data_IF_906079832256
#
_entry.id   IF_906079832256
#
_cell.length_a   1.000
_cell.length_b   1.000
_cell.length_c   1.000
_cell.angle_alpha   90.00
_cell.angle_beta   90.00
_cell.angle_gamma   90.00
#
_symmetry.space_group_name_H-M   'P 1'
#
loop_
_entity.id
_entity.type
_entity.pdbx_description
1 polymer ?
#
# COMPACT_ATOMS: atom_id res chain seq x y z
N UNK A 1 -23.39 5.96 4.04
CA UNK A 1 -23.18 7.55 3.88
C UNK A 1 -21.43 7.24 3.72
N UNK A 2 -20.39 6.19 3.90
CA UNK A 2 -19.03 6.57 3.50
C UNK A 2 -19.14 6.31 2.24
N UNK A 3 -19.84 5.48 1.43
CA UNK A 3 -19.24 5.24 -0.57
C UNK A 3 -19.62 6.19 -0.88
N UNK A 4 -20.71 7.39 -0.55
CA UNK A 4 -20.42 8.65 -0.96
C UNK A 4 -19.86 9.88 -1.46
N UNK A 5 -19.04 10.30 0.02
CA UNK A 5 -17.71 10.75 0.38
C UNK A 5 -16.58 10.28 -0.59
N UNK A 6 -16.43 8.97 -0.69
CA UNK A 6 -15.26 8.38 -1.58
C UNK A 6 -15.06 8.84 -2.78
N UNK A 7 -16.75 8.47 -3.80
CA UNK A 7 -16.94 8.79 -4.61
C UNK A 7 -17.15 10.63 -5.03
N UNK A 8 -17.22 10.99 -4.28
CA UNK A 8 -17.07 12.57 -4.19
C UNK A 8 -15.48 13.00 -4.94
N UNK A 9 -14.91 13.03 -3.83
CA UNK A 9 -13.12 12.95 -3.84
C UNK A 9 -13.07 12.63 -5.33
N UNK A 10 -12.98 11.49 -5.65
CA UNK A 10 -13.00 10.76 -7.02
C UNK A 10 -13.39 11.35 -8.04
N UNK A 11 -14.63 12.08 -8.05
CA UNK A 11 -15.45 12.53 -9.15
C UNK A 11 -14.47 14.00 -9.18
N UNK A 12 -14.22 14.68 -7.54
CA UNK A 12 -13.32 15.94 -8.22
C UNK A 12 -11.77 15.80 -8.81
N UNK A 13 -11.51 15.05 -7.91
CA UNK A 13 -10.07 14.48 -9.31
C UNK A 13 -9.98 14.44 -10.57
N UNK A 14 -10.61 13.83 -11.26
CA UNK A 14 -11.43 13.73 -12.19
C UNK A 14 -11.89 15.57 -12.88
N UNK A 15 -12.46 15.94 -12.56
CA UNK A 15 -13.15 17.23 -12.70
C UNK A 15 -12.04 18.07 -12.69
N UNK A 16 -11.07 17.85 -11.65
CA UNK A 16 -9.77 19.15 -11.78
C UNK A 16 -8.90 18.52 -12.70
N UNK A 17 -8.45 17.45 -13.22
CA UNK A 17 -7.50 16.49 -14.25
C UNK A 17 -8.58 17.19 -15.87
N UNK A 18 -9.78 17.32 -15.94
CA UNK A 18 -10.39 18.00 -17.46
C UNK A 18 -10.01 19.26 -17.42
N UNK A 19 -10.37 19.77 -16.36
CA UNK A 19 -9.92 21.00 -16.37
C UNK A 19 -8.49 21.48 -16.53
N UNK A 20 -7.39 20.83 -16.24
CA UNK A 20 -6.32 21.16 -16.55
C UNK A 20 -6.08 21.04 -17.49
N UNK A 21 -6.38 19.86 -18.72
CA UNK A 21 -6.60 19.98 -19.72
C UNK A 21 -7.23 20.91 -20.73
N UNK A 22 -8.26 21.48 -20.36
CA UNK A 22 -9.28 22.59 -20.98
C UNK A 22 -8.83 23.88 -20.73
N UNK A 23 -7.74 24.46 -19.75
CA UNK A 23 -6.95 25.57 -19.45
C UNK A 23 -5.76 25.41 -20.05
N UNK A 24 -5.58 25.65 -21.50
CA UNK A 24 -5.10 26.01 -22.39
C UNK A 24 -3.76 27.19 -21.36
N UNK A 25 -2.08 27.01 -21.22
CA UNK A 25 -1.50 27.42 -21.47
C UNK A 25 -1.07 28.96 -20.40
N UNK A 26 -2.34 29.21 -19.48
CA UNK A 26 -1.54 29.81 -18.05
C UNK A 26 -0.64 29.36 -17.18
N UNK A 27 0.44 29.31 -16.92
CA UNK A 27 0.87 28.83 -15.86
C UNK A 27 0.69 28.79 -14.41
N UNK A 28 0.25 29.83 -14.02
CA UNK A 28 -0.45 30.20 -13.08
C UNK A 28 -1.66 29.23 -12.36
N UNK A 29 -2.33 29.05 -13.46
CA UNK A 29 -3.69 28.23 -13.43
C UNK A 29 -2.99 26.95 -13.18
N UNK A 30 -2.00 26.43 -14.35
CA UNK A 30 -1.44 24.79 -13.67
C UNK A 30 -1.21 24.98 -12.64
N UNK A 31 -0.24 25.73 -12.12
CA UNK A 31 0.33 25.46 -10.77
C UNK A 31 -0.82 25.48 -9.53
N UNK A 32 -2.09 26.25 -9.68
CA UNK A 32 -2.96 25.83 -8.73
C UNK A 32 -4.23 24.28 -9.13
N UNK A 33 -4.08 24.46 -10.22
CA UNK A 33 -4.76 23.11 -10.32
C UNK A 33 -3.85 21.82 -10.34
N UNK A 34 -2.77 21.73 -10.13
CA UNK A 34 -1.53 20.98 -9.65
C UNK A 34 -1.57 20.69 -8.41
N UNK A 35 -1.69 21.93 -7.57
CA UNK A 35 -1.74 21.47 -5.91
C UNK A 35 -3.16 21.42 -5.66
N UNK A 36 -4.25 21.68 -6.08
CA UNK A 36 -5.30 21.19 -5.70
C UNK A 36 -5.43 19.88 -6.18
N UNK A 37 -4.96 18.88 -7.33
CA UNK A 37 -4.93 17.53 -7.27
C UNK A 37 -4.27 16.93 -6.03
N UNK A 38 -3.08 17.58 -5.99
CA UNK A 38 -2.16 17.06 -4.78
C UNK A 38 -2.73 16.75 -3.56
N UNK A 39 -3.63 18.10 -2.88
CA UNK A 39 -4.49 18.57 -1.33
C UNK A 39 -5.27 17.05 -2.18
N UNK A 40 -6.15 16.96 -2.99
CA UNK A 40 -7.45 16.06 -2.85
C UNK A 40 -6.94 14.82 -2.94
N UNK A 41 -5.40 14.28 -3.82
CA UNK A 41 -4.82 12.81 -3.42
C UNK A 41 -4.75 12.86 -2.12
N UNK A 42 -3.90 13.63 -1.20
CA UNK A 42 -3.41 13.68 -0.01
C UNK A 42 -4.77 13.45 1.27
N UNK A 43 -5.57 14.20 0.67
CA UNK A 43 -6.75 13.99 1.84
C UNK A 43 -7.81 12.77 1.49
N UNK A 44 -7.63 12.18 -0.27
CA UNK A 44 -8.63 10.59 -0.43
C UNK A 44 -6.94 9.19 0.10
N UNK A 45 -5.90 9.45 0.24
CA UNK A 45 -5.20 8.99 0.90
C UNK A 45 -4.93 9.34 2.93
N UNK A 46 -5.34 10.21 3.46
CA UNK A 46 -5.86 10.10 4.71
C UNK A 46 -6.69 9.33 5.07
N UNK A 47 -8.48 9.25 3.85
CA UNK A 47 -8.99 8.91 4.40
C UNK A 47 -9.24 7.36 4.44
N UNK A 48 -8.56 7.22 2.97
CA UNK A 48 -7.90 5.68 3.06
C UNK A 48 -7.60 5.58 4.20
N UNK A 49 -6.70 5.80 5.26
CA UNK A 49 -5.61 5.23 6.26
C UNK A 49 -6.33 5.44 7.15
N UNK A 50 -7.67 5.69 7.36
CA UNK A 50 -8.83 6.20 8.59
C UNK A 50 -9.47 5.25 8.22
N UNK A 51 -9.87 4.73 7.19
CA UNK A 51 -10.66 3.40 6.50
C UNK A 51 -9.61 2.33 6.00
N UNK A 52 -8.62 2.37 6.35
CA UNK A 52 -7.20 1.10 6.47
C UNK A 52 -7.45 1.36 8.47
N UNK A 53 -7.42 1.88 8.86
CA UNK A 53 -7.68 1.88 10.44
C UNK A 53 -8.81 1.15 11.17
N UNK A 54 -10.19 1.11 9.65
CA UNK A 54 -11.14 0.13 10.60
C UNK A 54 -10.48 -1.42 10.80
N UNK A 55 -9.69 -1.77 11.17
CA UNK A 55 -9.09 -3.19 11.38
C UNK A 55 -9.55 -3.85 10.39
N UNK A 56 -8.56 -4.71 9.48
CA UNK A 56 -9.43 -5.58 8.12
C UNK A 56 -10.34 -6.63 9.39
N UNK A 57 -11.21 -6.97 9.40
CA UNK A 57 -12.27 -7.83 10.44
C UNK A 57 -11.94 -9.13 9.86
N UNK A 58 -11.27 -9.54 8.37
CA UNK A 58 -10.98 -10.71 8.45
C UNK A 58 -9.59 -11.50 8.76
N UNK A 59 -8.67 -10.18 9.43
CA UNK A 59 -7.74 -10.38 10.27
C UNK A 59 -7.69 -10.55 11.37
N UNK A 60 -8.35 -10.77 12.30
CA UNK A 60 -9.27 -10.43 13.63
C UNK A 60 -9.64 -11.92 13.94
N UNK A 61 -10.61 -12.40 12.37
CA UNK A 61 -11.58 -13.21 12.61
C UNK A 61 -11.02 -14.37 12.03
N UNK A 62 -10.15 -14.58 11.03
CA UNK A 62 -9.97 -15.38 10.45
C UNK A 62 -8.35 -15.89 10.52
N UNK A 63 -7.42 -14.61 10.95
CA UNK A 63 -5.89 -14.71 10.60
C UNK A 63 -5.82 -14.49 9.45
N UNK A 64 -4.22 -13.93 9.59
CA UNK A 64 -3.23 -13.45 8.69
C UNK A 64 -3.69 -13.93 7.45
N UNK A 65 -2.95 -15.00 7.02
CA UNK A 65 -2.92 -16.18 6.18
C UNK A 65 -4.16 -16.30 5.59
N UNK A 66 -5.42 -16.34 6.02
CA UNK A 66 -6.56 -16.47 5.53
C UNK A 66 -6.85 -14.81 4.34
N UNK A 67 -6.06 -13.72 5.45
CA UNK A 67 -6.77 -12.24 4.60
C UNK A 67 -5.95 -11.97 3.47
N UNK A 68 -4.87 -12.69 3.85
CA UNK A 68 -4.05 -12.36 2.62
C UNK A 68 -4.15 -13.32 1.59
N UNK A 69 -4.75 -14.68 1.45
CA UNK A 69 -5.33 -15.50 0.28
C UNK A 69 -6.37 -14.63 -0.17
N UNK A 70 -7.60 -13.97 0.62
CA UNK A 70 -8.43 -13.08 0.12
C UNK A 70 -7.86 -11.76 -0.87
N UNK A 71 -6.74 -11.24 0.15
CA UNK A 71 -6.45 -9.79 -0.81
C UNK A 71 -5.44 -10.67 -2.66
N UNK A 72 -5.07 -11.48 -2.16
CA UNK A 72 -4.65 -12.03 -3.65
C UNK A 72 -5.46 -12.03 -4.36
N UNK A 73 -6.34 -13.22 -4.33
CA UNK A 73 -7.57 -13.31 -4.74
C UNK A 73 -8.06 -12.04 -5.72
N UNK A 74 -8.39 -10.85 -4.84
CA UNK A 74 -8.71 -9.79 -5.05
C UNK A 74 -7.97 -9.01 -6.19
N UNK A 75 -6.49 -9.21 -6.56
CA UNK A 75 -5.51 -8.87 -7.12
C UNK A 75 -5.44 -8.79 -8.62
N UNK A 76 -5.54 -7.89 -9.56
CA UNK A 76 -5.42 -8.10 -10.78
C UNK A 76 -3.91 -8.73 -11.26
N UNK A 77 -3.17 -8.83 -10.79
CA UNK A 77 -1.45 -9.21 -10.79
C UNK A 77 -1.53 -10.74 -10.55
N UNK A 78 -0.31 -11.29 -11.49
CA UNK A 78 -0.10 -12.91 -10.69
C UNK A 78 0.85 -12.83 -9.92
N UNK A 79 0.23 -12.68 -8.54
CA UNK A 79 0.82 -13.00 -7.21
C UNK A 79 0.74 -14.38 -6.78
N UNK A 80 2.08 -14.73 -6.25
CA UNK A 80 2.33 -16.30 -6.01
C UNK A 80 3.49 -15.60 -4.66
N UNK A 81 1.70 -16.40 -3.38
CA UNK A 81 1.60 -16.22 -1.99
C UNK A 81 2.44 -17.51 -1.31
N UNK A 82 3.39 -17.37 -0.50
CA UNK A 82 3.48 -18.34 0.26
C UNK A 82 3.45 -18.03 1.78
N UNK A 83 2.36 -18.80 2.79
CA UNK A 83 2.26 -18.17 4.52
C UNK A 83 2.31 -19.55 4.94
N UNK A 84 3.39 -20.91 4.34
CA UNK A 84 3.33 -22.06 5.39
C UNK A 84 3.19 -21.90 6.43
N UNK A 85 2.46 -22.67 7.32
CA UNK A 85 3.04 -22.65 8.19
C UNK A 85 2.76 -21.48 9.60
N UNK A 86 2.25 -20.46 9.47
CA UNK A 86 2.13 -19.03 9.62
C UNK A 86 1.54 -19.40 11.01
N UNK A 87 1.43 -19.39 12.16
CA UNK A 87 1.30 -19.46 13.49
C UNK A 87 -0.02 -17.94 13.65
N UNK A 88 -1.40 -18.27 14.45
CA UNK A 88 -1.51 -17.12 14.67
C UNK A 88 -0.75 -15.82 15.67
N UNK A 89 -0.74 -14.41 15.97
CA UNK A 89 0.31 -13.78 16.04
C UNK A 89 -0.96 -12.59 17.01
N UNK A 90 -0.12 -11.68 17.91
CA UNK A 90 -0.94 -10.99 17.86
C UNK A 90 -1.47 -9.59 17.30
N UNK A 91 -2.79 -9.79 17.07
CA UNK A 91 -3.55 -8.69 16.14
C UNK A 91 -2.85 -7.57 15.70
N UNK A 92 -2.11 -7.06 16.62
CA UNK A 92 -1.03 -5.54 15.81
C UNK A 92 -0.24 -5.37 15.06
N UNK A 93 0.60 -7.68 15.13
CA UNK A 93 1.45 -7.66 14.00
C UNK A 93 0.80 -8.32 12.89
N UNK A 94 -0.18 -9.00 13.42
CA UNK A 94 -0.95 -9.69 11.51
C UNK A 94 -2.06 -8.09 11.09
N UNK A 95 -2.04 -7.27 11.70
CA UNK A 95 -2.57 -6.01 10.77
C UNK A 95 -1.60 -5.47 10.37
N UNK A 96 -0.56 -5.16 11.14
CA UNK A 96 0.70 -4.26 10.38
C UNK A 96 1.33 -5.01 9.12
N UNK A 97 1.56 -6.59 9.15
CA UNK A 97 1.87 -7.34 8.10
C UNK A 97 0.78 -7.13 6.59
N UNK A 98 -0.17 -7.46 7.08
CA UNK A 98 -1.07 -7.20 6.32
C UNK A 98 -1.93 -5.67 5.45
N UNK A 99 -1.10 -5.12 5.98
CA UNK A 99 -0.90 -3.70 5.45
C UNK A 99 0.49 -3.26 4.38
N UNK A 100 1.56 -4.11 5.32
CA UNK A 100 2.71 -4.25 4.23
C UNK A 100 2.76 -4.66 3.04
N UNK A 101 1.76 -5.53 2.70
CA UNK A 101 1.52 -6.98 1.58
C UNK A 101 0.07 -5.83 0.92
N UNK A 102 -0.51 -5.28 1.42
CA UNK A 102 -2.16 -4.17 0.40
C UNK A 102 -1.28 -3.68 0.17
N UNK A 103 -0.35 -2.43 0.53
CA UNK A 103 0.25 -1.24 -0.15
C UNK A 103 1.34 -1.73 -0.85
N UNK A 104 2.11 -2.71 -0.96
CA UNK A 104 2.96 -3.45 -1.51
C UNK A 104 2.37 -3.72 -3.22
N UNK A 105 1.18 -4.58 -3.01
CA UNK A 105 0.36 -4.90 -4.46
C UNK A 105 -0.51 -3.82 -4.55
N UNK A 106 -0.99 -2.84 -3.95
CA UNK A 106 -1.31 -1.42 -4.46
C UNK A 106 -0.60 -0.68 -5.61
N UNK A 107 0.59 -0.84 -4.82
CA UNK A 107 2.05 -0.16 -5.71
C UNK A 107 1.97 -0.73 -6.75
N UNK A 108 2.38 -2.54 -6.53
CA UNK A 108 3.08 -2.91 -7.93
C UNK A 108 1.81 -2.67 -9.04
N UNK A 109 0.44 -2.58 -8.47
CA UNK A 109 -0.84 -2.21 -9.68
C UNK A 109 -0.68 -1.45 -10.20
N UNK A 110 -0.45 0.25 -9.39
CA UNK A 110 -0.85 1.57 -9.70
C UNK A 110 0.20 1.76 -10.52
N UNK A 111 1.59 1.61 -9.82
CA UNK A 111 2.60 2.59 -9.82
C UNK A 111 4.03 1.50 -10.86
N UNK A 112 4.49 0.45 -10.26
CA UNK A 112 5.34 -0.30 -11.11
C UNK A 112 5.58 -1.13 -12.53
N UNK A 113 3.80 -0.89 -12.67
CA UNK A 113 3.43 -1.97 -14.14
C UNK A 113 4.04 -3.23 -14.37
N UNK A 114 4.02 -3.96 -12.78
CA UNK A 114 4.47 -5.09 -12.64
C UNK A 114 3.56 -6.45 -13.30
N UNK A 115 3.86 -7.17 -13.78
CA UNK A 115 3.37 -8.77 -14.36
C UNK A 115 2.67 -9.23 -13.16
N UNK A 116 4.27 -9.62 -12.15
CA UNK A 116 4.12 -10.86 -11.25
C UNK A 116 4.59 -10.11 -9.96
N UNK A 117 4.28 -10.46 -9.22
CA UNK A 117 4.50 -10.31 -7.96
C UNK A 117 4.53 -12.07 -6.51
N UNK A 118 6.17 -11.93 -6.12
CA UNK A 118 6.06 -12.29 -4.85
C UNK A 118 5.59 -12.15 -3.69
N UNK A 119 5.12 -12.68 -2.69
CA UNK A 119 4.84 -12.71 -1.19
C UNK A 119 4.86 -13.58 -0.57
N UNK A 120 6.40 -13.70 0.25
CA UNK A 120 6.43 -14.23 1.41
C UNK A 120 6.31 -13.59 2.75
N UNK A 121 5.89 -14.46 3.21
CA UNK A 121 5.25 -14.22 4.90
C UNK A 121 5.40 -15.29 5.73
N UNK A 122 6.03 -15.52 6.82
CA UNK A 122 6.41 -16.28 7.84
C UNK A 122 7.42 -15.75 8.97
N UNK A 123 7.07 -16.41 10.18
CA UNK A 123 8.01 -16.53 11.56
C UNK A 123 9.34 -17.01 11.38
N UNK A 124 10.22 -16.24 11.17
CA UNK A 124 11.85 -17.08 11.55
C UNK A 124 12.58 -16.37 12.84
N UNK A 125 12.53 -17.00 13.53
CA UNK A 125 13.38 -16.45 14.84
C UNK A 125 12.54 -15.97 15.74
N UNK A 126 11.35 -16.05 15.98
CA UNK A 126 10.64 -15.16 16.80
C UNK A 126 10.34 -13.58 16.04
N UNK A 127 10.46 -13.54 14.69
CA UNK A 127 10.06 -12.41 13.82
C UNK A 127 9.32 -12.69 12.83
N UNK A 128 7.75 -11.86 12.44
CA UNK A 128 7.39 -12.06 11.58
C UNK A 128 7.90 -11.39 10.22
N UNK A 129 7.88 -12.23 9.23
CA UNK A 129 8.75 -11.58 8.07
C UNK A 129 7.56 -11.17 7.03
N UNK A 130 7.58 -10.83 6.32
CA UNK A 130 6.60 -10.23 5.24
C UNK A 130 7.53 -9.92 4.35
N UNK A 131 7.70 -10.75 2.64
CA UNK A 131 9.21 -10.02 2.24
C UNK A 131 8.16 -9.23 0.45
N UNK A 132 7.97 -8.60 -0.19
CA UNK A 132 7.11 -8.64 -1.27
C UNK A 132 7.93 -8.22 -1.85
N UNK A 133 8.02 -8.84 -3.50
CA UNK A 133 8.76 -8.64 -4.66
C UNK A 133 8.05 -8.26 -6.09
N UNK A 134 8.33 -7.42 -6.45
CA UNK A 134 7.59 -6.77 -8.01
C UNK A 134 8.37 -6.93 -9.18
N UNK A 135 8.32 -6.85 -10.08
CA UNK A 135 9.04 -7.52 -11.29
C UNK A 135 8.95 -6.09 -11.96
N UNK A 136 8.27 -4.60 -11.69
CA UNK A 136 8.49 -3.69 -11.98
C UNK A 136 9.22 -2.54 -12.54
N UNK A 137 8.92 -1.74 -12.81
CA UNK A 137 9.81 -0.46 -13.43
C UNK A 137 10.66 -0.22 -12.45
N UNK A 138 10.52 -0.22 -10.77
CA UNK A 138 10.87 0.26 -9.51
C UNK A 138 11.36 1.67 -9.83
N UNK A 139 12.83 2.37 -9.41
CA UNK A 139 12.46 3.64 -9.05
C UNK A 139 11.78 4.05 -8.16
N UNK A 140 10.93 3.38 -7.25
CA UNK A 140 9.91 3.96 -6.21
C UNK A 140 10.51 4.89 -5.40
N UNK A 141 10.24 6.60 -5.19
CA UNK A 141 10.62 7.12 -4.16
C UNK A 141 9.95 7.09 -3.35
N UNK A 142 10.69 6.60 -2.07
CA UNK A 142 10.84 6.08 -0.60
C UNK A 142 10.35 7.39 0.35
N UNK A 143 11.05 8.63 -0.07
CA UNK A 143 10.83 9.85 0.50
C UNK A 143 9.55 10.56 0.38
N UNK A 144 9.10 10.49 -0.92
CA UNK A 144 7.85 11.22 -1.64
C UNK A 144 6.82 10.61 -1.67
N UNK A 145 6.61 9.35 -1.56
CA UNK A 145 4.91 8.04 -0.81
C UNK A 145 4.26 8.41 -0.03
N UNK A 146 3.36 8.99 0.23
CA UNK A 146 2.55 9.17 1.66
C UNK A 146 2.38 7.66 2.35
N UNK A 147 2.03 6.90 1.17
CA UNK A 147 1.33 5.20 1.85
C UNK A 147 2.91 4.09 2.78
N UNK A 148 4.44 4.59 1.86
CA UNK A 148 5.09 3.65 2.29
C UNK A 148 6.26 4.52 3.63
N UNK A 149 5.48 5.91 3.53
CA UNK A 149 5.73 6.59 4.68
C UNK A 149 5.01 5.65 6.33
N UNK A 150 3.47 5.98 5.82
CA UNK A 150 2.88 5.25 6.98
C UNK A 150 3.33 4.01 7.19
N UNK A 151 3.49 2.99 6.15
CA UNK A 151 3.89 1.43 6.58
C UNK A 151 5.16 1.70 7.65
N UNK A 152 6.07 2.64 7.46
CA UNK A 152 6.74 2.80 8.05
C UNK A 152 6.94 2.76 9.71
N UNK A 153 5.78 3.75 9.74
CA UNK A 153 5.67 4.69 11.11
C UNK A 153 4.81 3.19 11.78
N UNK A 154 4.10 2.39 11.27
CA UNK A 154 3.49 1.43 11.70
C UNK A 154 4.30 0.11 11.89
N UNK A 155 5.12 -0.08 11.05
CA UNK A 155 6.25 -1.23 12.05
C UNK A 155 6.81 -0.70 12.42
N UNK A 156 7.83 0.33 12.87
CA UNK A 156 8.35 1.18 14.06
C UNK A 156 7.81 1.27 15.20
N UNK A 157 6.21 1.71 15.35
CA UNK A 157 5.23 1.65 15.92
C UNK A 157 5.29 0.16 17.11
N UNK A 158 5.53 -0.80 16.12
CA UNK A 158 5.54 -2.28 16.75
C UNK A 158 6.95 -2.99 17.03
N UNK A 159 7.95 -1.92 17.01
CA UNK A 159 9.43 -2.63 17.74
C UNK A 159 9.87 -3.15 15.88
N UNK A 160 9.29 -2.56 15.09
CA UNK A 160 9.81 -3.59 13.69
C UNK A 160 10.81 -2.67 12.90
N UNK A 161 11.01 -3.28 11.60
CA UNK A 161 12.06 -2.44 10.48
C UNK A 161 11.15 -2.83 9.40
N UNK A 162 11.24 -1.54 8.39
CA UNK A 162 10.67 -1.63 7.06
C UNK A 162 12.24 -1.35 6.31
N UNK A 163 12.17 -1.84 5.32
CA UNK A 163 13.37 -1.98 4.10
C UNK A 163 12.75 -2.09 2.77
N UNK A 164 13.13 -1.20 2.01
CA UNK A 164 12.70 -0.90 0.64
C UNK A 164 13.83 -1.26 -0.07
N UNK A 165 14.32 -2.02 -1.13
CA UNK A 165 14.98 -1.78 -2.09
C UNK A 165 14.42 -1.80 -3.74
N UNK A 166 14.73 -0.63 -4.24
CA UNK A 166 14.17 -0.37 -5.86
C UNK A 166 14.98 0.07 -6.72
N UNK A 167 15.07 -0.41 -7.94
CA UNK A 167 16.14 -0.15 -8.93
C UNK A 167 15.41 0.06 -10.07
N UNK A 168 15.71 1.22 -10.96
CA UNK A 168 15.19 1.28 -12.00
C UNK A 168 15.30 -0.27 -12.96
N UNK A 169 14.26 -0.52 -13.67
CA UNK A 169 14.19 -1.23 -14.69
C UNK A 169 14.32 -2.76 -13.95
N UNK A 170 14.77 -3.11 -12.46
CA UNK A 170 14.38 -4.23 -11.35
C UNK A 170 13.64 -4.36 -10.77
N UNK A 171 12.17 -3.65 -10.48
CA UNK A 171 11.53 -3.42 -9.53
C UNK A 171 11.98 -3.19 -8.50
N UNK A 172 10.57 -3.82 -7.36
CA UNK A 172 10.76 -2.86 -6.09
C UNK A 172 10.48 -4.20 -5.14
N UNK A 173 11.40 -4.31 -4.30
CA UNK A 173 11.61 -5.12 -2.60
C UNK A 173 11.56 -4.64 -1.72
N UNK A 174 10.34 -5.18 -1.08
CA UNK A 174 9.88 -4.57 0.06
C UNK A 174 10.05 -5.31 1.20
N UNK A 175 10.48 -4.90 2.09
CA UNK A 175 10.64 -6.14 3.93
C UNK A 175 10.36 -5.57 5.16
N UNK A 176 8.88 -6.48 5.96
CA UNK A 176 8.85 -6.11 7.16
C UNK A 176 9.60 -6.94 8.01
N UNK A 177 10.10 -6.74 9.25
CA UNK A 177 10.66 -7.39 9.99
C UNK A 177 9.93 -6.81 11.66
N UNK A 178 8.74 -7.56 11.96
CA UNK A 178 8.06 -7.89 13.26
C UNK A 178 8.20 -8.66 14.58
N UNK A 179 9.06 -8.38 15.37
CA UNK A 179 9.06 -9.32 16.35
C UNK A 179 8.09 -9.53 17.25
N UNK A 180 8.31 -10.92 17.32
CA UNK A 180 6.77 -11.66 17.67
C UNK A 180 6.41 -11.70 19.31
N UNK A 181 7.87 -10.88 20.22
CA UNK A 181 7.46 -10.32 21.61
C UNK A 181 7.94 -12.13 22.20
#
# INVERSE_FOLDING_TARGET
>A
VWLAGTRTHVALALELGMLAEQTGSDPATQTRLKRARSEVAESLSELRDIAHGLHPAVVSGHGLAVALDSLVAATPLDVQLTTDGLPRLSEPLEVAAYYVVSESLTNATKHAHATRVTVDVGVIDGTLVAEIVDDGIGGADSESGTGLRGLADRVEALNGRLRIWTTAGKGTRVRAELPCG
#
